data_IF_694101054634
#
_entry.id   IF_694101054634
#
_cell.length_a   1.000
_cell.length_b   1.000
_cell.length_c   1.000
_cell.angle_alpha   90.00
_cell.angle_beta   90.00
_cell.angle_gamma   90.00
#
_symmetry.space_group_name_H-M   'P 1'
#
loop_
_entity.id
_entity.type
_entity.pdbx_description
1 polymer ?
#
# COMPACT_ATOMS: atom_id res chain seq x y z
N UNK A 1 -9.44 19.46 13.15
CA UNK A 1 -9.33 18.96 11.99
C UNK A 1 -9.13 17.14 11.78
N UNK A 2 -9.86 16.58 10.79
CA UNK A 2 -9.98 15.05 11.25
C UNK A 2 -8.53 15.20 11.22
N UNK A 3 -8.38 13.68 11.69
CA UNK A 3 -6.99 13.60 11.70
C UNK A 3 -7.14 12.25 10.94
N UNK A 4 -6.41 11.98 9.85
CA UNK A 4 -6.32 10.63 8.60
C UNK A 4 -5.40 10.12 9.46
N UNK A 5 -6.02 8.50 9.72
CA UNK A 5 -4.81 7.49 9.92
C UNK A 5 -4.40 6.82 8.72
N UNK A 6 -3.14 6.06 9.11
CA UNK A 6 -2.85 5.54 8.34
C UNK A 6 -3.90 4.28 7.35
N UNK A 7 -4.77 3.86 8.38
CA UNK A 7 -5.74 2.58 7.86
C UNK A 7 -6.61 3.82 6.68
N UNK A 8 -7.17 4.71 6.99
CA UNK A 8 -7.20 5.24 6.04
C UNK A 8 -6.44 5.88 4.67
N UNK A 9 -5.74 5.88 4.87
CA UNK A 9 -4.39 6.14 3.61
C UNK A 9 -4.50 5.08 2.81
N UNK A 10 -4.11 3.72 3.67
CA UNK A 10 -4.15 2.67 3.08
C UNK A 10 -5.74 1.99 2.19
N UNK A 11 -7.07 2.32 2.87
CA UNK A 11 -8.48 2.35 2.42
C UNK A 11 -8.37 2.50 1.09
N UNK A 12 -8.01 4.17 1.24
CA UNK A 12 -7.87 4.75 -0.27
C UNK A 12 -7.33 4.39 -1.22
N UNK A 13 -5.87 4.12 -0.99
CA UNK A 13 -5.25 2.60 -2.27
C UNK A 13 -5.61 1.89 -2.36
N UNK A 14 -5.67 0.80 -1.72
CA UNK A 14 -6.59 -0.50 -1.72
C UNK A 14 -5.83 -1.00 -2.30
N UNK A 15 -4.50 -1.41 -1.84
CA UNK A 15 -2.71 -2.24 -2.48
C UNK A 15 -3.43 -3.60 -3.08
N UNK A 16 -4.39 -4.05 -1.65
CA UNK A 16 -4.73 -5.61 -1.88
C UNK A 16 -6.10 -5.38 -2.41
N UNK A 17 -6.59 -6.11 -3.52
CA UNK A 17 -8.04 -5.81 -3.77
C UNK A 17 -8.91 -6.98 -2.93
N UNK A 18 -10.01 -5.99 -2.38
CA UNK A 18 -10.80 -6.97 -1.77
C UNK A 18 -10.39 -7.26 -0.22
N UNK A 19 -9.55 -7.05 0.27
CA UNK A 19 -9.09 -7.10 1.19
C UNK A 19 -8.98 -5.95 2.26
N UNK A 20 -9.46 -6.31 3.78
CA UNK A 20 -10.04 -5.36 4.85
C UNK A 20 -8.33 -5.26 5.32
N UNK A 21 -9.02 -4.03 5.68
CA UNK A 21 -7.88 -2.98 6.34
C UNK A 21 -7.96 -3.14 7.65
N UNK A 22 -6.91 -3.56 8.41
CA UNK A 22 -7.35 -3.69 9.90
C UNK A 22 -6.16 -2.47 10.55
N UNK A 23 -6.32 -1.16 11.27
CA UNK A 23 -5.22 -0.34 11.61
C UNK A 23 -4.18 0.09 10.91
N UNK A 24 -3.62 0.02 10.75
CA UNK A 24 -2.08 0.32 9.40
C UNK A 24 -1.74 -1.01 8.86
N UNK A 25 -2.70 -2.35 8.35
CA UNK A 25 -2.27 -3.56 7.65
C UNK A 25 -3.33 -3.86 6.83
N UNK A 26 -3.59 -3.40 5.44
CA UNK A 26 -4.43 -4.77 4.88
C UNK A 26 -4.07 -6.27 4.61
N UNK A 27 -4.93 -6.86 4.80
CA UNK A 27 -4.83 -8.51 4.83
C UNK A 27 -5.53 -9.12 4.03
N UNK A 28 -5.19 -9.93 3.51
CA UNK A 28 -5.61 -10.59 1.98
C UNK A 28 -5.03 -12.11 2.54
N UNK A 29 -5.68 -13.48 2.04
CA UNK A 29 -6.09 -14.74 2.22
C UNK A 29 -5.92 -14.87 0.02
N UNK A 30 -4.51 -16.02 0.00
CA UNK A 30 -5.07 -16.43 -1.36
C UNK A 30 -4.22 -17.95 -1.48
N UNK A 31 -4.83 -18.47 -1.59
CA UNK A 31 -4.91 -20.13 -1.02
C UNK A 31 -4.56 -20.15 0.44
N UNK A 32 -3.39 -20.88 0.78
CA UNK A 32 -2.86 -21.07 1.98
C UNK A 32 -1.75 -19.84 2.58
N UNK A 33 -1.79 -19.02 1.24
CA UNK A 33 -1.13 -17.81 1.63
C UNK A 33 -1.49 -16.62 2.60
N UNK A 34 -1.11 -16.03 3.39
CA UNK A 34 -1.49 -14.47 3.94
C UNK A 34 -0.37 -13.62 3.20
N UNK A 35 -1.17 -12.27 2.37
CA UNK A 35 -0.41 -11.51 2.06
C UNK A 35 -0.94 -10.51 3.38
N UNK A 36 0.23 -9.41 3.29
CA UNK A 36 0.26 -7.77 4.27
C UNK A 36 0.57 -6.77 3.70
N UNK A 37 -0.34 -5.70 3.19
CA UNK A 37 0.46 -4.55 2.88
C UNK A 37 0.17 -3.69 4.01
N UNK A 38 0.83 -2.66 4.19
CA UNK A 38 1.31 -1.72 5.28
C UNK A 38 1.84 -0.62 4.07
N UNK A 39 2.06 0.49 4.84
CA UNK A 39 2.68 1.85 3.86
C UNK A 39 3.88 1.58 4.41
N UNK A 40 4.97 1.92 3.45
CA UNK A 40 6.33 1.88 3.15
C UNK A 40 6.79 3.19 4.25
N UNK A 41 7.14 2.94 5.63
CA UNK A 41 7.80 4.34 6.31
C UNK A 41 8.76 4.65 5.74
N UNK A 42 9.19 6.17 5.20
CA UNK A 42 10.39 6.46 5.59
C UNK A 42 11.14 6.88 6.51
N UNK A 43 12.59 7.30 6.75
CA UNK A 43 13.35 7.46 7.52
C UNK A 43 12.78 9.10 8.64
N UNK A 44 11.55 9.68 7.74
CA UNK A 44 10.71 10.49 8.88
C UNK A 44 9.39 10.25 9.26
N UNK A 45 9.62 10.41 10.47
CA UNK A 45 8.07 10.00 11.03
C UNK A 45 6.67 10.47 10.12
N UNK A 46 6.01 9.51 9.72
CA UNK A 46 4.94 10.12 9.77
C UNK A 46 4.38 10.26 8.21
N UNK A 47 5.78 9.50 7.30
CA UNK A 47 6.24 10.00 6.21
C UNK A 47 6.25 8.95 5.04
N UNK A 48 5.81 7.98 4.54
CA UNK A 48 5.45 7.49 3.59
C UNK A 48 6.03 7.33 1.88
N UNK A 49 7.21 6.26 1.35
CA UNK A 49 7.18 6.60 0.04
C UNK A 49 6.49 5.05 -0.55
N UNK A 50 5.85 4.67 -0.21
CA UNK A 50 5.08 3.55 -0.99
C UNK A 50 4.36 2.63 -0.12
N UNK A 51 4.14 1.31 -0.66
CA UNK A 51 3.70 0.15 -0.01
C UNK A 51 4.65 -1.19 0.11
N UNK A 52 4.57 -1.40 1.23
CA UNK A 52 5.45 -2.95 1.24
C UNK A 52 4.58 -3.99 1.38
N UNK A 53 4.82 -5.08 1.06
CA UNK A 53 3.65 -6.30 0.81
C UNK A 53 4.37 -7.46 1.05
N UNK A 54 4.14 -8.15 1.73
CA UNK A 54 5.12 -9.53 2.55
C UNK A 54 3.78 -10.53 2.26
N UNK A 55 4.57 -11.63 1.76
CA UNK A 55 3.59 -12.96 1.52
C UNK A 55 3.98 -13.85 2.68
N UNK A 56 3.30 -14.04 3.52
CA UNK A 56 3.69 -15.26 4.62
C UNK A 56 2.77 -16.60 4.43
N UNK A 57 3.21 -17.79 3.93
CA UNK A 57 2.67 -19.34 4.41
C UNK A 57 2.54 -19.23 6.04
N UNK A 58 1.35 -20.07 6.33
CA UNK A 58 1.43 -20.04 7.78
C UNK A 58 2.16 -21.62 8.36
N UNK A 59 2.92 -21.80 7.40
CA UNK A 59 3.89 -23.34 7.68
C UNK A 59 5.66 -23.10 7.58
N UNK A 60 5.42 -22.12 6.59
CA UNK A 60 6.84 -21.52 6.42
C UNK A 60 7.80 -20.50 6.60
N UNK A 61 6.79 -19.20 7.39
CA UNK A 61 6.96 -18.18 7.60
C UNK A 61 6.91 -17.04 6.48
N UNK A 62 7.76 -15.97 6.35
CA UNK A 62 7.87 -15.08 5.47
C UNK A 62 8.40 -15.31 4.23
N UNK A 63 7.71 -15.85 3.25
CA UNK A 63 8.04 -16.43 2.19
C UNK A 63 8.86 -14.82 0.69
N UNK A 64 8.62 -14.16 0.55
CA UNK A 64 8.69 -13.01 0.23
C UNK A 64 8.07 -11.84 0.61
N UNK A 65 9.02 -10.49 0.44
CA UNK A 65 8.77 -9.20 0.79
C UNK A 65 9.21 -8.24 -0.72
N UNK A 66 8.19 -7.50 -1.00
CA UNK A 66 8.70 -6.34 -1.97
C UNK A 66 7.91 -5.29 -1.36
N UNK A 67 8.62 -3.73 -2.37
CA UNK A 67 8.54 -2.81 -1.73
C UNK A 67 8.16 -1.54 -3.00
N UNK A 68 6.62 -1.14 -3.10
CA UNK A 68 6.47 -0.68 -4.03
C UNK A 68 6.49 0.90 -3.94
N UNK A 69 6.86 1.85 -4.69
CA UNK A 69 6.62 3.09 -4.13
C UNK A 69 6.20 3.87 -4.94
N UNK A 70 5.61 5.23 -4.55
CA UNK A 70 4.16 5.72 -4.78
C UNK A 70 5.06 6.51 -6.47
N UNK A 71 6.25 6.98 -6.37
CA UNK A 71 6.86 7.43 -7.34
C UNK A 71 7.30 6.67 -8.43
N UNK A 72 7.27 5.23 -8.34
CA UNK A 72 7.48 4.27 -9.70
C UNK A 72 6.26 3.83 -10.04
N UNK A 73 4.87 4.38 -9.33
CA UNK A 73 3.64 3.56 -9.69
C UNK A 73 2.80 4.95 -10.33
N UNK A 74 2.84 6.24 -10.44
CA UNK A 74 2.38 7.51 -10.48
C UNK A 74 1.02 7.54 -9.75
N UNK A 75 1.66 7.19 -8.13
CA UNK A 75 0.01 6.73 -7.13
C UNK A 75 -0.04 8.33 -6.67
N UNK A 76 0.81 9.00 -7.08
CA UNK A 76 0.62 10.19 -6.34
C UNK A 76 0.94 11.21 -7.87
N UNK A 77 0.19 12.60 -7.58
CA UNK A 77 0.08 13.82 -8.79
C UNK A 77 1.57 14.18 -8.97
N UNK A 78 1.85 14.10 -10.30
CA UNK A 78 3.57 14.59 -10.59
C UNK A 78 4.16 15.50 -9.68
N UNK A 79 3.50 16.51 -9.22
CA UNK A 79 3.78 17.47 -8.28
C UNK A 79 4.17 17.66 -6.96
N UNK A 80 3.77 15.73 -6.69
CA UNK A 80 4.08 15.75 -5.02
C UNK A 80 5.45 14.99 -5.05
N UNK A 81 6.18 14.97 -4.35
CA UNK A 81 7.64 14.71 -4.07
C UNK A 81 7.75 12.86 -3.62
N UNK A 82 6.94 12.05 -4.46
CA UNK A 82 6.64 10.72 -4.29
C UNK A 82 6.61 10.20 -2.95
N UNK A 83 6.27 11.13 -1.86
CA UNK A 83 5.76 10.80 -0.45
C UNK A 83 4.67 11.42 0.16
N UNK A 84 3.88 10.45 0.51
CA UNK A 84 2.30 10.69 1.63
C UNK A 84 2.86 11.27 2.69
N UNK A 85 2.51 12.13 3.21
CA UNK A 85 2.97 12.67 4.89
C UNK A 85 1.02 12.78 5.43
N UNK A 86 0.94 11.93 6.58
CA UNK A 86 -0.22 11.58 7.50
C UNK A 86 -1.30 13.18 7.19
N UNK A 87 -0.56 14.20 7.13
CA UNK A 87 -1.11 15.76 7.27
C UNK A 87 -1.72 15.90 5.86
N UNK A 88 -1.06 15.53 5.07
CA UNK A 88 -1.55 15.67 3.47
C UNK A 88 -2.48 14.86 2.98
N UNK A 89 -2.88 13.65 3.57
CA UNK A 89 -3.67 12.41 2.93
C UNK A 89 -5.04 13.09 2.63
N UNK A 90 -5.55 14.05 3.76
CA UNK A 90 -6.90 14.98 3.31
C UNK A 90 -6.54 15.32 1.82
N UNK A 91 -5.73 15.81 1.12
CA UNK A 91 -5.30 16.40 -0.47
C UNK A 91 -5.57 14.91 -1.21
N UNK A 92 -5.09 13.83 -0.39
CA UNK A 92 -5.63 12.61 -1.54
C UNK A 92 -7.47 12.51 -2.07
N UNK A 93 -8.39 13.20 -1.07
CA UNK A 93 -9.69 13.29 -1.86
C UNK A 93 -9.92 14.24 -2.86
N UNK A 94 -8.90 15.17 -3.37
CA UNK A 94 -8.58 16.05 -4.47
C UNK A 94 -8.93 15.21 -5.78
N UNK A 95 -9.81 15.76 -6.78
CA UNK A 95 -9.80 14.91 -7.89
C UNK A 95 -8.19 14.86 -8.70
N UNK A 96 -8.25 13.32 -9.14
CA UNK A 96 -6.90 13.52 -9.94
C UNK A 96 -5.52 12.89 -8.71
N UNK A 97 -5.66 13.74 -7.26
CA UNK A 97 -4.56 13.55 -6.46
C UNK A 97 -4.03 12.22 -5.84
N UNK A 98 -5.14 10.80 -6.03
CA UNK A 98 -4.82 9.67 -5.97
C UNK A 98 -5.15 8.68 -6.93
N UNK A 99 -3.99 8.58 -7.98
CA UNK A 99 -4.46 7.44 -9.06
C UNK A 99 -3.90 6.22 -8.93
N UNK A 100 -4.57 4.90 -7.88
CA UNK A 100 -2.98 4.23 -7.34
C UNK A 100 -3.64 2.69 -8.26
N UNK A 101 -4.46 3.08 -10.07
CA UNK A 101 -4.20 1.99 -10.28
C UNK A 101 -2.75 1.27 -10.77
N UNK A 102 -1.71 1.90 -11.36
CA UNK A 102 -0.67 1.29 -11.84
C UNK A 102 0.08 0.48 -10.84
N UNK A 103 0.05 1.13 -9.36
CA UNK A 103 0.53 0.39 -8.00
C UNK A 103 -0.10 -0.71 -7.61
N UNK A 104 -1.39 -0.92 -7.67
CA UNK A 104 -2.36 -1.78 -7.97
C UNK A 104 -1.90 -3.25 -8.57
N UNK A 105 -2.55 -2.89 -9.92
CA UNK A 105 -1.68 -3.61 -11.14
C UNK A 105 -0.30 -4.08 -10.82
N UNK A 106 0.67 -3.55 -10.31
CA UNK A 106 2.38 -3.78 -9.69
C UNK A 106 2.00 -4.97 -9.16
N UNK A 107 1.46 -4.64 -7.39
CA UNK A 107 1.33 -5.73 -6.70
C UNK A 107 0.36 -6.72 -7.35
N UNK A 108 -0.54 -6.77 -7.88
CA UNK A 108 -1.45 -7.45 -8.76
C UNK A 108 -0.35 -8.86 -8.90
N UNK A 109 0.14 -8.05 -10.25
CA UNK A 109 1.34 -9.03 -10.78
C UNK A 109 2.45 -9.95 -9.79
N UNK A 110 3.04 -9.22 -8.81
CA UNK A 110 3.82 -9.64 -8.18
C UNK A 110 2.87 -10.38 -7.23
N UNK A 111 2.07 -10.46 -6.84
CA UNK A 111 1.17 -11.42 -5.66
C UNK A 111 1.12 -12.63 -6.66
N UNK A 112 0.07 -12.50 -8.02
CA UNK A 112 0.22 -13.74 -9.25
C UNK A 112 1.46 -14.48 -9.32
N UNK A 113 2.57 -14.07 -9.51
CA UNK A 113 3.67 -14.63 -9.87
C UNK A 113 4.51 -15.29 -8.97
N UNK A 114 3.90 -15.20 -7.41
CA UNK A 114 4.29 -16.11 -6.07
C UNK A 114 3.03 -17.22 -5.73
N UNK A 115 2.09 -16.66 -5.95
CA UNK A 115 0.99 -17.72 -5.82
C UNK A 115 0.43 -18.55 -6.82
N UNK A 116 1.02 -18.60 -8.34
CA UNK A 116 0.77 -19.28 -9.44
C UNK A 116 2.41 -20.19 -9.02
#
# INVERSE_FOLDING_TARGET
>A
MPHVSHGDVLAKIRPLVGAAVSGIKQVCRVGDLILIASLAQTIRSETYDGITVRVISPRAGQLDVNQFRFAEHGTLPLNAAGEITIYNADCLDEPGALDAQELRDAIGRYVASICC
#
